data_IF_375173251838
#
_entry.id   IF_375173251838
#
_cell.length_a   1.000
_cell.length_b   1.000
_cell.length_c   1.000
_cell.angle_alpha   90.00
_cell.angle_beta   90.00
_cell.angle_gamma   90.00
#
_symmetry.space_group_name_H-M   'P 1'
#
loop_
_entity.id
_entity.type
_entity.pdbx_description
1 polymer ?
#
# COMPACT_ATOMS: atom_id res chain seq x y z
N UNK A 1 -15.60 24.93 -3.04
CA UNK A 1 -14.96 24.09 -4.01
C UNK A 1 -16.11 23.74 -4.94
N UNK A 2 -15.52 23.56 -6.18
CA UNK A 2 -16.32 23.21 -7.48
C UNK A 2 -16.10 21.98 -7.45
N UNK A 3 -16.65 20.92 -7.88
CA UNK A 3 -17.27 19.67 -7.92
C UNK A 3 -16.90 19.58 -9.82
N UNK A 4 -16.29 18.50 -10.31
CA UNK A 4 -16.38 18.15 -11.87
C UNK A 4 -17.90 17.35 -11.90
N UNK A 5 -18.39 17.63 -13.54
CA UNK A 5 -19.31 16.23 -13.80
C UNK A 5 -18.83 14.81 -13.39
N UNK A 6 -17.65 14.60 -13.62
CA UNK A 6 -17.06 13.25 -13.72
C UNK A 6 -17.46 12.68 -11.93
N UNK A 7 -17.09 13.55 -10.50
CA UNK A 7 -16.54 14.30 -9.55
C UNK A 7 -18.55 13.49 -8.79
N UNK A 8 -19.24 14.76 -9.27
CA UNK A 8 -20.63 14.76 -8.69
C UNK A 8 -21.42 13.35 -8.50
N UNK A 9 -21.57 12.58 -9.63
CA UNK A 9 -21.85 11.05 -9.54
C UNK A 9 -21.12 10.08 -8.41
N UNK A 10 -20.19 10.54 -8.15
CA UNK A 10 -19.59 9.18 -7.41
C UNK A 10 -19.62 9.86 -6.06
N UNK A 11 -19.47 11.21 -5.63
CA UNK A 11 -20.26 11.75 -4.32
C UNK A 11 -21.23 11.69 -4.19
N UNK A 12 -22.59 11.63 -5.19
CA UNK A 12 -23.74 11.27 -5.00
C UNK A 12 -24.48 9.60 -4.56
N UNK A 13 -23.31 9.05 -4.95
CA UNK A 13 -23.82 7.45 -5.00
C UNK A 13 -23.97 7.13 -3.59
N UNK A 14 -25.28 6.11 -4.15
CA UNK A 14 -26.09 5.62 -2.70
C UNK A 14 -25.10 3.97 -2.95
N UNK A 15 -24.39 3.30 -3.69
CA UNK A 15 -23.97 2.08 -3.84
C UNK A 15 -23.16 1.92 -2.24
N UNK A 16 -23.69 0.03 -2.49
CA UNK A 16 -22.89 -0.54 -1.31
C UNK A 16 -21.44 -0.56 -1.82
N UNK A 17 -20.96 -0.58 -3.05
CA UNK A 17 -19.46 -1.10 -3.63
C UNK A 17 -19.56 -0.05 -4.45
N UNK A 18 -18.66 1.02 -3.92
CA UNK A 18 -18.26 2.12 -5.21
C UNK A 18 -16.89 2.15 -5.53
N UNK A 19 -16.59 2.10 -6.96
CA UNK A 19 -15.22 2.33 -7.44
C UNK A 19 -15.02 3.09 -8.30
N UNK A 20 -13.92 3.81 -7.62
CA UNK A 20 -13.67 5.65 -8.30
C UNK A 20 -12.17 5.00 -8.89
N UNK A 21 -12.15 4.73 -10.41
CA UNK A 21 -10.84 4.94 -11.20
C UNK A 21 -10.47 5.83 -11.80
N UNK A 22 -9.44 6.47 -11.25
CA UNK A 22 -8.74 7.94 -11.19
C UNK A 22 -7.13 8.03 -11.55
N UNK A 23 -6.73 8.84 -12.53
CA UNK A 23 -5.42 9.23 -13.13
C UNK A 23 -5.03 10.03 -12.14
N UNK A 24 -3.69 10.12 -12.54
CA UNK A 24 -2.47 10.79 -11.95
C UNK A 24 -3.33 12.20 -11.73
N UNK A 25 -3.30 13.41 -10.01
CA UNK A 25 -4.25 14.37 -9.99
C UNK A 25 -5.18 14.54 -10.62
N UNK A 26 -5.97 13.62 -10.50
CA UNK A 26 -7.82 14.20 -10.84
C UNK A 26 -8.46 14.12 -9.33
N UNK A 27 -7.64 14.19 -8.40
CA UNK A 27 -8.60 14.52 -7.01
C UNK A 27 -9.13 13.28 -6.34
N UNK A 28 -8.87 11.95 -6.17
CA UNK A 28 -9.43 11.18 -5.56
C UNK A 28 -9.32 11.31 -4.33
N UNK A 29 -8.29 11.53 -3.22
CA UNK A 29 -8.56 11.85 -1.81
C UNK A 29 -9.74 12.94 -1.74
N UNK A 30 -9.57 14.36 -2.52
CA UNK A 30 -10.76 15.33 -2.69
C UNK A 30 -12.47 14.46 -2.88
N UNK A 31 -12.23 13.63 -3.92
CA UNK A 31 -13.12 12.80 -4.34
C UNK A 31 -14.02 12.36 -3.01
N UNK A 32 -13.35 11.76 -2.13
CA UNK A 32 -13.39 10.58 -0.89
C UNK A 32 -13.92 11.69 -0.17
N UNK A 33 -13.32 13.27 0.37
CA UNK A 33 -13.46 14.44 1.20
C UNK A 33 -15.27 14.89 0.82
N UNK A 34 -15.39 14.55 -0.75
CA UNK A 34 -16.77 15.14 -1.11
C UNK A 34 -17.55 14.18 -1.18
N UNK A 35 -17.44 13.04 -0.91
CA UNK A 35 -18.49 11.90 -0.56
C UNK A 35 -18.69 11.88 1.10
N UNK A 36 -17.57 12.22 1.78
CA UNK A 36 -17.69 11.74 3.11
C UNK A 36 -18.50 12.93 3.70
N UNK A 37 -18.59 14.31 3.03
CA UNK A 37 -19.33 15.24 3.29
C UNK A 37 -20.39 15.73 2.65
N UNK A 38 -21.18 14.89 1.70
CA UNK A 38 -22.36 14.50 1.29
C UNK A 38 -23.13 13.50 2.12
N UNK A 39 -22.26 12.96 2.69
CA UNK A 39 -22.77 11.63 3.51
C UNK A 39 -22.70 11.77 4.88
N UNK A 40 -22.83 13.30 5.31
CA UNK A 40 -22.17 13.62 6.84
C UNK A 40 -23.03 12.94 8.23
N UNK A 41 -23.54 12.44 7.64
CA UNK A 41 -24.63 11.51 8.81
C UNK A 41 -23.79 10.12 8.99
N UNK A 42 -23.45 9.62 8.39
CA UNK A 42 -22.64 8.18 8.24
C UNK A 42 -21.43 8.57 9.05
N UNK A 43 -21.23 7.42 9.92
CA UNK A 43 -19.45 7.58 10.19
C UNK A 43 -18.71 6.29 9.35
N UNK A 44 -17.58 7.12 9.45
CA UNK A 44 -16.65 6.32 8.03
C UNK A 44 -15.24 6.35 8.61
N UNK A 45 -14.99 5.30 8.38
CA UNK A 45 -13.25 4.86 8.07
C UNK A 45 -12.67 5.27 7.06
N UNK A 46 -11.57 6.02 6.96
CA UNK A 46 -10.41 6.60 5.79
C UNK A 46 -9.34 5.70 6.13
N UNK A 47 -9.28 4.72 5.12
CA UNK A 47 -7.81 3.79 5.32
C UNK A 47 -7.02 4.34 4.35
N UNK A 48 -5.55 4.69 4.73
CA UNK A 48 -4.40 5.16 3.66
C UNK A 48 -3.39 4.42 4.55
N UNK A 49 -2.64 4.60 2.86
CA UNK A 49 -1.23 3.81 2.88
C UNK A 49 0.14 4.19 4.47
N UNK A 50 -0.08 5.41 4.26
CA UNK A 50 1.21 5.74 5.12
C UNK A 50 0.85 7.01 6.09
N UNK A 51 1.19 6.99 7.24
CA UNK A 51 1.07 7.82 8.71
C UNK A 51 1.22 9.49 8.07
N UNK A 52 2.09 9.83 6.93
CA UNK A 52 2.04 11.12 6.14
C UNK A 52 0.79 11.71 6.07
N UNK A 53 0.49 10.46 4.85
CA UNK A 53 -1.18 10.75 4.25
C UNK A 53 -2.39 10.68 5.61
N UNK A 54 -1.83 9.65 6.69
CA UNK A 54 -3.37 10.46 7.61
C UNK A 54 -3.19 11.19 8.44
N UNK A 55 -2.20 12.12 8.45
CA UNK A 55 -2.17 13.14 8.87
C UNK A 55 -2.47 14.25 8.68
N UNK A 56 -2.48 14.12 7.15
CA UNK A 56 -2.83 15.33 5.60
C UNK A 56 -3.97 14.88 5.97
N UNK A 57 -4.90 14.02 5.80
CA UNK A 57 -6.23 13.29 5.73
C UNK A 57 -6.85 13.61 7.40
N UNK A 58 -6.60 13.77 8.33
CA UNK A 58 -7.18 14.31 9.63
C UNK A 58 -7.42 16.02 9.01
N UNK A 59 -6.70 16.49 8.70
CA UNK A 59 -7.00 18.02 8.51
C UNK A 59 -8.17 18.37 7.03
N UNK A 60 -8.24 17.54 6.18
CA UNK A 60 -9.12 18.01 5.18
C UNK A 60 -10.70 16.75 5.17
N UNK A 61 -10.56 15.78 6.07
CA UNK A 61 -11.70 15.12 6.29
C UNK A 61 -12.45 15.39 7.21
N UNK A 62 -14.04 15.42 7.45
CA UNK A 62 -15.20 15.76 8.05
C UNK A 62 -15.08 14.85 9.24
N UNK A 63 -15.68 15.63 10.15
CA UNK A 63 -15.66 15.47 12.02
C UNK A 63 -15.98 13.38 11.74
N UNK A 64 -16.63 13.23 10.86
CA UNK A 64 -17.69 11.93 10.99
C UNK A 64 -16.46 11.18 10.41
N UNK A 65 -15.63 11.30 9.71
CA UNK A 65 -14.56 10.54 9.35
C UNK A 65 -13.33 10.19 10.10
N UNK A 66 -13.09 8.81 10.59
CA UNK A 66 -11.68 8.65 11.42
C UNK A 66 -10.70 8.51 10.33
N UNK A 67 -9.85 9.23 10.18
CA UNK A 67 -8.26 8.89 9.45
C UNK A 67 -7.31 7.85 10.20
N UNK A 68 -7.17 6.75 9.41
CA UNK A 68 -5.68 5.90 9.80
C UNK A 68 -5.25 5.08 9.35
N UNK A 69 -4.14 4.60 9.29
CA UNK A 69 -3.52 3.23 8.41
C UNK A 69 -4.40 1.83 9.13
N UNK A 70 -4.09 1.16 8.30
CA UNK A 70 -4.38 -0.16 8.40
C UNK A 70 -3.60 -0.73 9.64
N UNK A 71 -2.51 -0.90 9.63
CA UNK A 71 -1.73 -1.05 10.76
C UNK A 71 -2.16 -0.23 12.15
N UNK A 72 -2.13 1.55 12.03
CA UNK A 72 -2.54 1.91 13.43
C UNK A 72 -4.21 1.85 13.96
N UNK A 73 -4.85 1.07 12.83
CA UNK A 73 -5.66 0.36 13.26
C UNK A 73 -5.70 -0.78 14.06
N UNK A 74 -5.03 -1.63 13.63
CA UNK A 74 -4.63 -3.01 14.28
C UNK A 74 -3.97 -2.74 15.47
N UNK A 75 -2.45 -1.66 16.03
CA UNK A 75 -2.28 -1.22 16.18
C UNK A 75 -2.98 -0.90 18.16
N UNK A 76 -4.32 -0.13 17.65
CA UNK A 76 -4.83 0.13 19.21
C UNK A 76 -6.23 -0.80 19.31
N UNK A 77 -5.79 -2.32 18.58
CA UNK A 77 -6.51 -3.44 19.25
C UNK A 77 -5.41 -4.73 19.76
N UNK A 78 -4.21 -5.08 18.94
CA UNK A 78 -2.93 -6.01 19.12
C UNK A 78 -1.55 -5.35 19.74
N UNK A 79 -1.31 -4.02 18.59
CA UNK A 79 -0.25 -3.69 18.90
C UNK A 79 0.49 -3.21 19.51
N UNK A 80 -0.50 -2.24 20.86
CA UNK A 80 -0.03 -2.01 22.04
C UNK A 80 0.22 -2.78 22.86
N UNK A 81 -0.31 -4.27 22.99
CA UNK A 81 -0.02 -5.41 23.79
C UNK A 81 1.04 -5.95 23.51
N UNK A 82 2.10 -5.24 22.34
CA UNK A 82 3.62 -6.03 22.31
C UNK A 82 4.49 -4.99 22.05
N UNK A 83 4.50 -3.91 23.07
CA UNK A 83 5.33 -2.90 23.29
C UNK A 83 6.65 -2.84 23.67
N UNK A 84 6.70 -3.72 24.59
CA UNK A 84 8.14 -4.47 25.32
C UNK A 84 8.89 -5.40 24.32
N UNK A 85 8.47 -5.77 22.94
CA UNK A 85 9.08 -6.65 22.23
C UNK A 85 8.72 -6.04 20.78
N UNK A 86 8.17 -5.08 20.46
CA UNK A 86 8.40 -4.53 18.95
C UNK A 86 9.39 -4.19 18.28
N UNK A 87 9.63 -4.61 17.08
CA UNK A 87 10.40 -4.67 16.03
C UNK A 87 10.20 -4.01 14.48
N UNK A 88 11.27 -3.17 13.96
CA UNK A 88 10.97 -3.34 12.29
C UNK A 88 10.50 -4.18 11.68
N UNK A 89 11.44 -4.85 11.73
CA UNK A 89 11.85 -6.05 10.66
C UNK A 89 12.30 -7.52 11.88
N UNK A 90 12.00 -8.26 11.36
CA UNK A 90 12.37 -9.61 11.86
C UNK A 90 14.21 -9.79 11.56
N UNK A 91 14.68 -10.32 12.61
CA UNK A 91 16.34 -10.07 12.46
C UNK A 91 16.58 -11.91 12.12
N UNK A 92 17.44 -11.97 11.18
CA UNK A 92 17.66 -13.63 10.98
C UNK A 92 18.27 -14.13 12.25
N UNK A 93 19.31 -13.26 12.76
CA UNK A 93 19.69 -14.11 14.14
C UNK A 93 19.09 -13.82 15.07
N UNK A 94 17.69 -13.56 15.34
CA UNK A 94 16.96 -14.00 15.90
C UNK A 94 16.13 -15.22 15.75
N UNK A 95 15.81 -15.44 14.85
CA UNK A 95 15.07 -16.46 13.99
C UNK A 95 15.98 -17.95 14.10
N UNK A 96 16.78 -17.57 14.01
CA UNK A 96 18.15 -18.63 13.95
C UNK A 96 18.31 -19.26 15.06
N UNK A 97 18.70 -17.92 16.35
CA UNK A 97 18.95 -18.54 17.34
C UNK A 97 17.48 -19.16 17.97
N UNK A 98 16.28 -18.74 17.88
CA UNK A 98 15.05 -19.45 18.09
C UNK A 98 14.65 -20.81 17.75
N UNK A 99 15.35 -21.02 16.61
CA UNK A 99 14.87 -22.29 16.17
C UNK A 99 16.55 -23.04 16.73
N UNK A 100 17.27 -22.77 16.92
CA UNK A 100 18.45 -23.71 17.09
C UNK A 100 19.32 -23.92 16.02
N UNK A 101 19.02 -23.06 14.88
CA UNK A 101 19.87 -23.40 13.65
C UNK A 101 21.42 -22.94 13.51
N UNK A 102 22.27 -23.40 12.80
CA UNK A 102 23.02 -22.61 11.97
C UNK A 102 23.27 -22.48 10.47
N UNK A 103 22.06 -23.29 9.84
CA UNK A 103 21.88 -23.20 8.34
C UNK A 103 21.14 -21.59 8.28
N UNK A 104 21.65 -20.67 8.14
CA UNK A 104 21.07 -19.37 7.50
C UNK A 104 20.09 -19.37 6.35
N UNK A 105 20.41 -20.29 5.05
CA UNK A 105 19.35 -20.37 4.39
C UNK A 105 17.88 -20.92 4.84
N UNK A 106 18.23 -21.57 5.54
CA UNK A 106 16.62 -22.39 6.33
C UNK A 106 16.13 -20.91 7.46
N UNK A 107 16.78 -20.35 7.70
CA UNK A 107 16.86 -19.21 8.83
C UNK A 107 15.79 -17.86 7.51
N UNK A 108 16.39 -18.00 6.78
CA UNK A 108 15.87 -16.48 5.22
C UNK A 108 14.86 -17.19 5.17
N UNK A 109 14.21 -18.63 4.70
CA UNK A 109 13.63 -18.86 4.43
C UNK A 109 11.99 -18.83 5.13
N UNK A 110 12.34 -18.99 6.34
CA UNK A 110 11.53 -19.04 7.31
C UNK A 110 11.05 -17.53 7.50
N UNK A 111 11.80 -16.43 7.04
CA UNK A 111 11.77 -15.16 7.47
C UNK A 111 10.89 -14.95 6.16
N UNK A 112 11.26 -15.26 5.13
CA UNK A 112 10.44 -14.98 3.65
C UNK A 112 8.70 -15.24 4.02
N UNK A 113 9.04 -16.65 4.02
CA UNK A 113 7.69 -17.46 4.95
C UNK A 113 6.67 -16.60 5.65
N UNK A 114 7.32 -16.18 6.70
CA UNK A 114 6.36 -15.14 7.94
C UNK A 114 5.84 -14.55 6.99
N UNK A 115 7.12 -13.61 6.27
CA UNK A 115 6.38 -12.09 5.43
C UNK A 115 5.59 -12.32 4.69
N UNK A 116 5.73 -13.50 3.93
CA UNK A 116 4.57 -13.61 2.64
C UNK A 116 3.14 -14.11 3.63
N UNK A 117 3.20 -14.85 4.64
CA UNK A 117 1.70 -15.25 5.17
C UNK A 117 1.27 -13.86 6.10
N UNK A 118 2.25 -12.82 6.88
CA UNK A 118 1.58 -11.59 7.65
C UNK A 118 1.00 -10.94 6.22
N UNK A 119 1.45 -10.81 5.02
CA UNK A 119 0.69 -10.03 4.15
C UNK A 119 -0.37 -10.90 3.23
N UNK A 120 -0.90 -12.03 3.79
CA UNK A 120 -1.60 -12.66 3.00
C UNK A 120 -2.74 -12.17 3.53
N UNK A 121 -3.81 -13.12 2.86
CA UNK A 121 -5.14 -12.69 3.02
C UNK A 121 -5.74 -14.26 3.69
N UNK A 122 -4.35 -15.16 4.13
CA UNK A 122 -5.10 -16.46 4.76
C UNK A 122 -4.98 -16.28 6.21
N UNK A 123 -5.75 -16.99 6.62
CA UNK A 123 -6.25 -17.64 8.04
C UNK A 123 -5.04 -18.22 8.49
N UNK A 124 -4.39 -19.07 7.77
CA UNK A 124 -3.20 -20.23 8.71
C UNK A 124 -2.24 -20.43 7.27
N UNK A 125 -0.99 -20.38 8.01
CA UNK A 125 0.04 -20.96 7.14
C UNK A 125 0.01 -21.80 6.06
N UNK A 126 0.07 -21.82 4.63
CA UNK A 126 -0.28 -22.52 3.62
C UNK A 126 1.04 -22.66 3.49
N UNK A 127 1.24 -23.49 2.43
CA UNK A 127 2.20 -24.06 1.34
C UNK A 127 2.81 -23.14 0.49
N UNK A 128 1.83 -21.77 0.32
CA UNK A 128 1.83 -20.85 -1.25
C UNK A 128 2.42 -19.69 -0.34
N UNK A 129 3.06 -20.08 1.11
CA UNK A 129 3.84 -18.49 1.38
C UNK A 129 5.39 -19.50 1.01
N UNK A 130 5.44 -20.48 1.15
CA UNK A 130 6.82 -20.86 1.02
C UNK A 130 7.45 -20.36 -0.16
N UNK A 131 8.19 -19.44 -0.53
CA UNK A 131 8.13 -19.00 -1.85
C UNK A 131 9.17 -19.80 -2.85
N UNK A 132 10.24 -20.68 -1.56
CA UNK A 132 11.40 -21.43 -2.04
C UNK A 132 10.79 -22.53 -3.36
N UNK A 133 11.12 -23.01 -4.50
CA UNK A 133 10.36 -24.01 -5.30
C UNK A 133 9.18 -23.43 -5.94
N UNK A 134 8.66 -22.06 -5.67
CA UNK A 134 7.08 -21.60 -6.73
C UNK A 134 7.17 -22.27 -7.87
N UNK A 135 8.43 -21.89 -8.56
CA UNK A 135 8.62 -22.00 -9.73
C UNK A 135 8.61 -23.58 -10.23
N UNK A 136 9.02 -24.31 -9.97
CA UNK A 136 9.33 -25.64 -9.51
C UNK A 136 7.94 -26.21 -10.33
N UNK A 137 7.94 -27.16 -11.28
CA UNK A 137 6.49 -27.71 -11.40
C UNK A 137 5.91 -28.99 -10.65
N UNK A 138 6.88 -29.56 -10.25
CA UNK A 138 7.02 -30.78 -9.41
C UNK A 138 8.20 -30.39 -8.31
N UNK A 139 7.58 -31.05 -6.94
CA UNK A 139 9.00 -31.38 -6.53
C UNK A 139 9.01 -32.27 -6.12
N UNK A 140 10.55 -32.40 -5.82
CA UNK A 140 11.22 -33.20 -5.17
C UNK A 140 11.29 -34.00 -3.55
N UNK A 141 10.81 -35.66 -3.61
CA UNK A 141 10.87 -35.90 -2.21
C UNK A 141 10.79 -35.16 -1.04
N UNK A 142 12.95 -34.88 -1.03
CA UNK A 142 13.40 -34.25 -0.53
C UNK A 142 13.60 -32.71 -0.65
N UNK A 143 12.90 -32.21 -1.65
CA UNK A 143 12.15 -30.89 -1.91
C UNK A 143 11.00 -30.32 -1.08
N UNK A 144 10.10 -31.49 -0.93
CA UNK A 144 8.95 -31.50 -0.17
C UNK A 144 9.00 -31.75 1.34
N UNK A 145 10.46 -32.67 1.97
CA UNK A 145 10.63 -32.63 3.32
C UNK A 145 11.20 -31.68 3.25
N UNK A 146 11.95 -31.07 2.72
CA UNK A 146 12.84 -29.63 3.22
C UNK A 146 11.13 -29.02 3.29
N UNK A 147 10.62 -28.38 2.57
CA UNK A 147 9.44 -27.27 2.57
C UNK A 147 8.73 -27.51 3.53
N UNK A 148 7.93 -28.95 4.10
CA UNK A 148 7.66 -29.23 5.42
C UNK A 148 8.26 -28.92 6.92
N UNK A 149 9.28 -29.53 6.49
CA UNK A 149 10.25 -28.72 7.53
C UNK A 149 10.49 -26.99 8.09
N UNK A 150 10.73 -26.65 6.73
CA UNK A 150 10.29 -24.85 6.74
C UNK A 150 9.28 -24.65 7.68
N UNK A 151 8.13 -24.94 7.07
CA UNK A 151 6.78 -24.61 7.48
C UNK A 151 6.74 -24.90 8.50
N UNK A 152 6.67 -26.44 8.91
CA UNK A 152 6.64 -26.28 10.80
C UNK A 152 7.60 -25.71 11.45
N UNK A 153 9.09 -25.26 11.37
CA UNK A 153 9.52 -24.42 12.15
C UNK A 153 8.66 -22.48 12.16
N UNK A 154 8.71 -22.57 10.98
CA UNK A 154 7.56 -21.39 10.38
C UNK A 154 6.78 -21.03 11.71
N UNK A 155 5.81 -22.22 11.66
CA UNK A 155 4.70 -21.98 12.92
C UNK A 155 4.94 -21.97 13.49
N UNK A 156 5.99 -22.74 14.47
CA UNK A 156 6.64 -22.30 15.69
C UNK A 156 7.45 -21.04 16.25
N UNK A 157 7.84 -20.38 14.49
CA UNK A 157 8.49 -19.26 15.46
C UNK A 157 7.14 -18.31 15.53
N UNK A 158 6.29 -18.53 14.42
CA UNK A 158 5.04 -17.55 14.35
C UNK A 158 4.23 -17.54 15.93
N UNK A 159 4.39 -18.63 16.36
CA UNK A 159 3.36 -18.88 17.95
C UNK A 159 4.34 -18.34 18.70
N UNK A 160 5.55 -18.28 18.96
CA UNK A 160 6.38 -17.63 20.18
C UNK A 160 5.97 -16.20 19.60
N UNK A 161 6.18 -15.53 18.35
CA UNK A 161 6.19 -14.17 17.60
C UNK A 161 4.78 -13.90 18.16
N UNK A 162 3.61 -14.37 18.41
CA UNK A 162 2.72 -13.85 19.22
C UNK A 162 2.06 -14.04 20.70
N UNK A 163 2.63 -14.72 21.04
CA UNK A 163 3.09 -15.36 22.28
C UNK A 163 3.34 -13.94 23.06
N UNK A 164 2.89 -13.30 23.95
CA UNK A 164 3.17 -11.78 24.23
C UNK A 164 3.88 -12.24 25.56
N UNK A 165 4.52 -12.90 25.76
CA UNK A 165 5.56 -13.56 27.29
C UNK A 165 6.71 -13.79 26.52
N UNK A 166 6.77 -14.42 25.28
CA UNK A 166 8.18 -15.24 24.92
C UNK A 166 9.00 -13.99 24.23
N UNK A 167 10.14 -13.67 24.36
CA UNK A 167 10.58 -12.59 23.86
C UNK A 167 12.02 -12.96 22.90
N UNK A 168 11.82 -14.21 22.49
CA UNK A 168 12.46 -15.00 21.87
C UNK A 168 12.77 -14.32 19.81
N UNK A 169 11.79 -14.25 19.78
CA UNK A 169 10.83 -13.56 18.15
C UNK A 169 10.25 -12.13 18.33
N UNK A 170 10.73 -11.23 18.00
CA UNK A 170 9.71 -9.85 18.39
C UNK A 170 8.73 -9.66 17.17
N UNK A 171 7.50 -9.08 17.31
CA UNK A 171 6.32 -8.33 16.89
C UNK A 171 6.58 -7.41 15.99
N UNK A 172 6.54 -7.59 14.96
CA UNK A 172 6.45 -6.66 13.48
C UNK A 172 5.19 -5.68 13.60
N UNK A 173 5.49 -4.93 12.87
CA UNK A 173 4.16 -4.13 12.35
C UNK A 173 3.09 -4.50 12.08
N UNK A 174 3.76 -5.69 11.17
CA UNK A 174 2.77 -6.53 9.75
C UNK A 174 2.51 -8.24 10.93
N UNK A 175 3.36 -8.04 11.57
CA UNK A 175 2.32 -9.12 12.29
C UNK A 175 1.06 -8.88 13.47
N UNK A 176 1.55 -8.20 13.79
CA UNK A 176 -0.50 -8.04 14.77
C UNK A 176 -1.30 -7.30 14.17
N UNK A 177 -0.69 -6.93 12.51
CA UNK A 177 -1.54 -6.09 11.52
C UNK A 177 -2.48 -8.05 10.90
N UNK A 178 -1.21 -8.93 10.99
CA UNK A 178 -1.88 -10.29 10.56
C UNK A 178 -2.59 -10.56 11.38
N UNK A 179 -2.20 -10.88 12.93
CA UNK A 179 -3.31 -10.99 14.21
C UNK A 179 -4.57 -10.27 13.81
N UNK A 180 -4.94 -8.68 13.86
CA UNK A 180 -5.72 -7.93 13.65
C UNK A 180 -6.74 -8.53 12.31
N UNK A 181 -6.14 -8.63 11.30
CA UNK A 181 -6.73 -9.17 10.44
C UNK A 181 -7.58 -10.94 10.34
N UNK A 182 -6.91 -11.56 11.23
CA UNK A 182 -7.21 -13.12 11.37
C UNK A 182 -8.60 -13.45 12.56
N UNK A 183 -8.25 -11.89 13.56
CA UNK A 183 -9.16 -11.83 14.17
C UNK A 183 -10.60 -11.47 13.64
N UNK A 184 -10.72 -11.39 12.52
CA UNK A 184 -11.80 -11.14 11.03
C UNK A 184 -12.64 -10.22 11.76
N UNK A 185 -12.56 -9.03 12.43
CA UNK A 185 -12.98 -8.05 12.58
C UNK A 185 -14.05 -7.60 12.23
N UNK A 186 -15.34 -6.91 12.81
CA UNK A 186 -16.60 -6.53 12.53
C UNK A 186 -16.65 -4.60 12.84
N UNK A 187 -16.16 -4.24 12.14
CA UNK A 187 -15.88 -3.08 12.00
C UNK A 187 -17.69 -1.87 11.54
N UNK A 188 -18.67 -3.05 11.52
CA UNK A 188 -20.10 -2.37 11.03
C UNK A 188 -20.57 -1.65 12.32
N UNK A 189 -20.35 -2.33 13.81
CA UNK A 189 -21.02 -1.41 14.66
C UNK A 189 -20.24 -0.09 15.38
N UNK A 190 -19.09 0.41 14.62
CA UNK A 190 -18.54 1.47 14.64
C UNK A 190 -18.86 2.51 13.25
N UNK A 191 -18.99 2.16 12.02
CA UNK A 191 -18.84 2.36 10.57
C UNK A 191 -20.13 2.20 10.00
N UNK A 192 -20.30 3.12 9.03
CA UNK A 192 -21.54 2.68 7.94
C UNK A 192 -20.68 2.36 6.40
N UNK A 193 -19.29 3.05 6.79
CA UNK A 193 -19.06 3.08 5.15
C UNK A 193 -17.43 2.84 5.20
N UNK A 194 -16.31 2.32 4.84
CA UNK A 194 -15.02 2.54 4.77
C UNK A 194 -14.32 2.87 3.15
N UNK A 195 -13.88 3.26 3.54
CA UNK A 195 -13.13 4.83 2.27
C UNK A 195 -11.34 4.30 2.08
N UNK A 196 -11.64 3.34 1.06
CA UNK A 196 -9.96 3.34 0.92
C UNK A 196 -9.48 3.85 -0.12
N UNK A 197 -8.28 4.96 -0.05
CA UNK A 197 -7.26 5.32 -0.90
C UNK A 197 -6.40 4.63 -1.21
N UNK A 198 -5.63 4.70 -2.41
CA UNK A 198 -4.66 4.21 -3.10
C UNK A 198 -4.73 2.40 -3.68
N UNK A 199 -5.89 2.47 -4.03
CA UNK A 199 -6.84 0.81 -3.79
C UNK A 199 -5.98 -0.27 -4.59
N UNK A 200 -5.21 0.46 -5.36
CA UNK A 200 -4.10 -0.42 -6.32
C UNK A 200 -3.14 -0.76 -5.65
N UNK A 201 -2.49 -0.47 -4.58
CA UNK A 201 -1.35 -0.54 -4.12
C UNK A 201 -1.86 -1.12 -2.65
N UNK A 202 -2.20 -1.78 -2.35
CA UNK A 202 -2.73 -2.69 -0.58
C UNK A 202 -2.49 -3.65 -0.72
N UNK A 203 -1.84 -3.95 0.31
CA UNK A 203 -1.12 -5.39 0.83
C UNK A 203 -2.78 -6.98 0.93
N UNK A 204 -2.73 -7.76 0.31
CA UNK A 204 -3.35 -8.59 0.49
C UNK A 204 -4.47 -8.77 1.55
N UNK A 205 -3.41 -8.90 2.61
CA UNK A 205 -4.16 -8.75 4.17
C UNK A 205 -5.13 -7.64 4.75
N UNK A 206 -4.97 -6.48 3.89
CA UNK A 206 -5.49 -4.59 4.07
C UNK A 206 -6.37 -4.76 3.09
N UNK A 207 -6.60 -5.74 2.14
CA UNK A 207 -7.58 -5.97 1.00
C UNK A 207 -8.90 -6.65 1.77
N UNK A 208 -8.32 -7.68 2.04
CA UNK A 208 -9.30 -8.96 2.75
C UNK A 208 -9.69 -8.65 4.09
N UNK A 209 -9.00 -7.27 4.72
CA UNK A 209 -9.50 -6.59 6.18
C UNK A 209 -10.88 -5.57 5.85
N UNK A 210 -10.49 -4.90 4.26
CA UNK A 210 -11.76 -4.08 3.48
C UNK A 210 -12.85 -4.69 3.15
N UNK A 211 -12.49 -5.82 2.52
CA UNK A 211 -13.02 -6.72 1.58
C UNK A 211 -14.23 -7.65 2.86
N UNK A 212 -13.80 -8.16 4.16
CA UNK A 212 -15.12 -8.68 4.76
C UNK A 212 -15.96 -8.16 5.60
N UNK A 213 -15.69 -6.96 5.38
CA UNK A 213 -16.64 -5.72 6.31
C UNK A 213 -17.85 -5.45 5.14
N UNK A 214 -19.36 -5.78 6.12
CA UNK A 214 -20.60 -5.78 5.69
C UNK A 214 -20.95 -4.31 5.55
N UNK A 215 -20.27 -3.49 5.34
CA UNK A 215 -20.30 -1.78 5.39
C UNK A 215 -20.39 -1.16 4.22
N UNK A 216 -21.03 0.09 3.71
CA UNK A 216 -20.19 0.98 2.29
C UNK A 216 -18.84 0.81 2.43
N UNK A 217 -18.54 -0.13 0.81
CA UNK A 217 -17.05 0.27 0.39
C UNK A 217 -16.95 1.25 -0.59
N UNK A 218 -16.37 1.89 -0.47
CA UNK A 218 -15.81 3.28 -1.24
C UNK A 218 -14.00 3.31 -1.19
N UNK A 219 -13.86 2.63 -2.42
CA UNK A 219 -12.51 2.76 -3.43
C UNK A 219 -12.37 3.64 -4.22
N UNK A 220 -11.34 4.06 -4.09
CA UNK A 220 -10.12 4.66 -5.04
C UNK A 220 -8.92 4.88 -5.59
N UNK A 221 -8.59 4.83 -6.13
CA UNK A 221 -7.21 4.11 -7.08
C UNK A 221 -7.04 4.74 -8.23
N UNK A 222 -5.61 4.49 -8.65
CA UNK A 222 -5.07 4.46 -10.20
C UNK A 222 -4.79 3.25 -10.84
N UNK A 223 -5.30 2.54 -11.55
CA UNK A 223 -4.76 1.34 -12.41
C UNK A 223 -2.93 1.29 -12.43
N UNK A 224 -2.83 2.56 -13.27
CA UNK A 224 -1.21 2.53 -13.84
C UNK A 224 -0.08 2.93 -12.67
N UNK A 225 -0.74 3.18 -11.64
CA UNK A 225 0.21 3.49 -10.54
C UNK A 225 0.11 2.71 -9.77
N UNK A 226 0.02 1.50 -9.64
CA UNK A 226 0.52 0.16 -9.27
C UNK A 226 2.00 -0.04 -9.08
N UNK A 227 2.39 0.95 -7.76
CA UNK A 227 4.40 0.35 -8.05
C UNK A 227 4.72 -0.52 -6.65
N UNK A 228 4.22 -1.15 -5.67
CA UNK A 228 4.17 -2.06 -5.03
C UNK A 228 4.20 -3.40 -5.34
N UNK A 229 3.78 -3.65 -6.47
CA UNK A 229 3.70 -5.56 -6.63
C UNK A 229 4.64 -6.58 -6.49
N UNK A 230 5.85 -5.87 -6.14
CA UNK A 230 7.29 -6.21 -5.58
C UNK A 230 7.06 -6.56 -4.48
N UNK A 231 6.16 -5.79 -3.83
CA UNK A 231 5.35 -6.42 -2.25
C UNK A 231 4.83 -7.35 -2.00
N UNK A 232 3.83 -7.70 -3.26
CA UNK A 232 3.27 -8.59 -2.71
C UNK A 232 1.37 -7.71 -3.40
N UNK A 233 2.04 -6.49 -3.27
CA UNK A 233 0.23 -5.46 -3.34
C UNK A 233 -0.24 -5.81 -4.20
N UNK A 234 -1.82 -6.12 -4.01
CA UNK A 234 -2.78 -6.66 -5.08
C UNK A 234 -3.44 -5.51 -5.38
N UNK A 235 -3.92 -5.76 -6.95
CA UNK A 235 -5.05 -4.56 -7.41
C UNK A 235 -6.46 -4.63 -6.85
N UNK A 236 -6.73 -4.20 -5.73
CA UNK A 236 -8.24 -4.20 -5.20
C UNK A 236 -8.92 -3.58 -5.45
N UNK A 237 -8.63 -3.08 -7.13
CA UNK A 237 -10.03 -2.09 -7.77
C UNK A 237 -9.97 -3.23 -9.39
N UNK A 238 -9.15 -4.39 -9.23
CA UNK A 238 -9.71 -5.45 -10.09
C UNK A 238 -10.05 -7.00 -9.40
N UNK A 239 -10.33 -6.14 -8.30
CA UNK A 239 -10.81 -7.41 -7.19
C UNK A 239 -11.89 -8.43 -7.40
N UNK A 240 -12.13 -9.78 -7.77
CA UNK A 240 -13.26 -10.86 -8.02
C UNK A 240 -14.51 -9.27 -6.85
N UNK A 241 -14.15 -9.23 -5.83
CA UNK A 241 -14.99 -8.70 -4.91
C UNK A 241 -15.55 -7.34 -5.16
N UNK A 242 -14.88 -6.50 -5.92
CA UNK A 242 -15.32 -4.87 -7.09
C UNK A 242 -16.15 -4.92 -8.15
N UNK A 243 -16.45 -6.37 -8.81
CA UNK A 243 -17.16 -6.68 -10.13
C UNK A 243 -18.45 -6.17 -10.36
N UNK A 244 -18.96 -6.16 -9.44
CA UNK A 244 -20.21 -5.49 -8.76
C UNK A 244 -20.76 -4.20 -8.82
N UNK A 245 -19.85 -3.17 -8.57
CA UNK A 245 -19.45 -2.32 -8.01
C UNK A 245 -19.98 -1.10 -8.89
N UNK A 246 -20.53 -0.02 -8.70
CA UNK A 246 -20.45 1.47 -9.24
C UNK A 246 -19.08 1.72 -9.55
N UNK A 247 -19.03 1.67 -10.84
CA UNK A 247 -17.48 2.48 -11.29
C UNK A 247 -17.91 3.95 -11.50
N UNK A 248 -16.67 4.42 -11.67
CA UNK A 248 -16.93 6.01 -12.09
C UNK A 248 -15.38 6.53 -12.30
N UNK A 249 -15.34 7.19 -13.00
CA UNK A 249 -13.86 7.49 -13.97
C UNK A 249 -13.34 9.33 -13.90
N UNK A 250 -12.27 9.36 -13.07
CA UNK A 250 -11.79 10.39 -13.02
C UNK A 250 -10.63 10.39 -13.79
N UNK A 251 -10.96 11.79 -15.30
CA UNK A 251 -10.03 11.31 -15.83
C UNK A 251 -9.35 12.67 -15.98
N UNK A 252 -9.90 14.11 -15.63
CA UNK A 252 -9.29 15.40 -15.33
C UNK A 252 -8.60 15.67 -14.74
N UNK A 253 -6.99 15.86 -14.79
CA UNK A 253 -6.15 16.02 -13.59
C UNK A 253 -6.02 17.47 -13.70
N UNK A 254 -6.01 17.82 -12.09
CA UNK A 254 -5.50 19.75 -12.10
C UNK A 254 -4.24 20.00 -11.47
N UNK A 255 -3.12 18.62 -11.72
CA UNK A 255 -1.66 18.63 -11.73
C UNK A 255 -1.21 19.22 -12.96
N UNK A 256 -1.17 19.08 -13.75
CA UNK A 256 -0.35 19.50 -15.21
C UNK A 256 -1.33 19.48 -16.47
N UNK A 257 -0.73 20.16 -16.94
CA UNK A 257 -1.70 20.99 -18.35
C UNK A 257 -1.21 19.91 -19.64
N UNK A 258 -2.04 20.12 -20.88
CA UNK A 258 -2.44 19.30 -21.49
C UNK A 258 -0.66 18.64 -22.41
N UNK A 259 0.37 19.15 -22.07
CA UNK A 259 1.33 18.42 -22.88
C UNK A 259 1.91 17.40 -22.14
N UNK A 260 1.83 17.76 -20.60
CA UNK A 260 2.10 16.14 -20.13
C UNK A 260 1.62 15.46 -20.16
N UNK A 261 -0.24 15.52 -20.29
CA UNK A 261 -1.08 14.68 -20.28
C UNK A 261 -1.02 13.82 -22.22
N UNK A 262 -0.71 14.55 -22.24
CA UNK A 262 -0.53 14.29 -24.04
C UNK A 262 0.91 13.12 -23.85
N UNK A 263 1.69 13.09 -23.28
CA UNK A 263 2.85 12.36 -23.51
C UNK A 263 2.36 10.95 -22.56
N UNK A 264 1.64 11.34 -21.48
CA UNK A 264 1.09 10.46 -20.79
C UNK A 264 0.21 9.49 -21.23
N UNK A 265 -0.29 9.92 -22.05
CA UNK A 265 -1.64 8.79 -22.67
C UNK A 265 -0.85 8.51 -24.28
N UNK A 266 0.13 8.96 -24.58
CA UNK A 266 1.06 7.98 -25.26
C UNK A 266 1.69 6.99 -24.63
N UNK A 267 2.10 7.29 -23.42
CA UNK A 267 2.43 6.31 -22.82
C UNK A 267 1.76 4.98 -22.08
N UNK A 268 0.30 5.25 -21.83
CA UNK A 268 -0.68 4.66 -21.60
C UNK A 268 -1.60 3.98 -22.34
N UNK A 269 -1.45 4.25 -23.63
CA UNK A 269 -1.63 3.64 -24.70
C UNK A 269 -1.08 2.45 -25.23
N UNK A 270 0.07 2.54 -24.68
CA UNK A 270 1.16 0.74 -24.73
C UNK A 270 0.60 -0.17 -23.66
N UNK A 271 0.14 0.72 -22.80
CA UNK A 271 -0.56 -0.37 -21.58
C UNK A 271 -2.15 -0.87 -22.01
N UNK A 272 -2.98 -0.52 -23.78
CA UNK A 272 -4.15 -0.91 -23.92
C UNK A 272 -4.86 0.23 -23.06
N UNK A 273 -4.69 1.11 -22.30
CA UNK A 273 -5.77 2.17 -22.07
C UNK A 273 -6.20 3.04 -23.29
N UNK A 274 -7.70 2.80 -22.90
CA UNK A 274 -8.33 3.67 -24.23
C UNK A 274 -9.09 4.93 -23.40
N UNK A 275 -9.19 5.56 -22.41
CA UNK A 275 -9.09 6.40 -21.33
C UNK A 275 -9.02 7.38 -21.74
N UNK A 276 -8.46 8.52 -22.24
CA UNK A 276 -7.91 9.84 -22.48
C UNK A 276 -7.73 10.29 -20.97
N UNK A 277 -6.57 10.56 -20.37
CA UNK A 277 -6.41 11.60 -19.29
C UNK A 277 -6.26 13.21 -19.66
N UNK A 278 -6.82 14.01 -18.72
CA UNK A 278 -6.95 15.02 -19.27
C UNK A 278 -5.99 15.97 -18.76
N UNK A 279 -5.17 16.90 -19.22
CA UNK A 279 -4.73 18.27 -18.12
C UNK A 279 -5.45 19.67 -18.08
N UNK A 280 -5.99 19.72 -17.24
CA UNK A 280 -6.74 20.79 -16.69
C UNK A 280 -5.32 21.55 -15.93
N UNK A 281 -4.57 21.15 -15.10
CA UNK A 281 -3.55 22.06 -14.66
C UNK A 281 -3.19 23.57 -15.26
N UNK A 282 -1.87 23.85 -14.60
CA UNK A 282 -0.97 25.00 -15.37
C UNK A 282 -0.27 24.52 -16.81
N UNK A 283 -0.34 25.30 -17.67
CA UNK A 283 0.55 25.00 -18.92
C UNK A 283 1.71 24.64 -18.63
N UNK A 284 2.24 23.27 -19.06
CA UNK A 284 3.14 22.48 -18.99
C UNK A 284 4.03 22.55 -20.20
N UNK A 285 5.10 22.51 -19.80
CA UNK A 285 6.02 22.19 -21.46
C UNK A 285 6.85 20.60 -20.94
N UNK A 286 7.03 19.59 -22.10
CA UNK A 286 8.00 18.81 -22.19
C UNK A 286 8.91 18.81 -23.15
N UNK A 287 10.17 19.02 -22.61
CA UNK A 287 11.60 19.36 -23.73
C UNK A 287 12.56 18.01 -23.27
N UNK A 288 13.51 18.17 -24.23
CA UNK A 288 14.64 17.44 -24.03
C UNK A 288 15.49 17.63 -22.92
N UNK A 289 15.69 18.67 -22.92
CA UNK A 289 16.13 19.43 -21.83
C UNK A 289 15.84 20.78 -20.73
N UNK A 290 15.89 20.47 -19.57
CA UNK A 290 15.05 21.88 -18.54
C UNK A 290 16.14 23.19 -19.17
N UNK A 291 15.21 24.61 -18.91
CA UNK A 291 15.88 25.39 -19.24
C UNK A 291 17.49 25.76 -17.78
N UNK A 292 17.97 25.94 -18.18
CA UNK A 292 19.66 26.56 -17.32
C UNK A 292 18.95 27.24 -16.24
N UNK A 293 17.91 28.55 -16.49
CA UNK A 293 17.82 28.95 -15.60
C UNK A 293 16.97 28.84 -14.64
N UNK A 294 15.94 27.53 -14.32
CA UNK A 294 15.18 27.01 -13.50
C UNK A 294 15.69 27.43 -12.46
N UNK A 295 14.75 28.59 -11.05
CA UNK A 295 15.38 27.91 -9.66
C UNK A 295 15.19 26.71 -8.77
N UNK A 296 14.26 26.11 -9.20
CA UNK A 296 14.39 24.59 -8.93
C UNK A 296 13.96 23.63 -9.95
N UNK A 297 14.64 22.50 -9.70
CA UNK A 297 14.78 21.20 -10.76
C UNK A 297 14.40 20.12 -9.56
N UNK A 298 13.92 19.20 -9.61
CA UNK A 298 13.58 17.83 -8.87
C UNK A 298 14.56 16.38 -10.32
N UNK A 299 15.24 15.75 -9.87
CA UNK A 299 15.37 14.65 -10.16
C UNK A 299 14.82 13.23 -9.91
N UNK A 300 14.79 12.14 -10.70
CA UNK A 300 14.06 11.05 -10.46
C UNK A 300 14.87 10.22 -11.36
N UNK A 301 15.37 9.08 -10.10
CA UNK A 301 16.18 7.89 -11.12
C UNK A 301 15.36 6.63 -10.34
N UNK A 302 15.29 5.91 -11.29
CA UNK A 302 15.31 4.54 -11.27
C UNK A 302 15.73 3.37 -10.18
N UNK A 303 17.11 4.13 -9.37
CA UNK A 303 17.47 3.20 -8.38
C UNK A 303 18.17 4.33 -7.65
N UNK A 304 18.66 4.29 -6.37
CA UNK A 304 19.24 4.78 -5.35
C UNK A 304 20.30 5.60 -5.49
N UNK A 305 21.34 4.63 -5.89
CA UNK A 305 22.65 4.77 -6.74
C UNK A 305 22.64 6.57 -7.77
N UNK A 306 21.36 6.08 -9.16
CA UNK A 306 21.63 6.81 -9.45
C UNK A 306 21.12 8.43 -9.06
N UNK A 307 20.33 8.38 -7.93
CA UNK A 307 20.10 10.15 -7.18
C UNK A 307 21.42 9.92 -6.95
N UNK A 308 22.35 9.03 -6.24
CA UNK A 308 23.69 9.40 -5.65
C UNK A 308 24.41 9.92 -6.26
N UNK A 309 24.74 9.46 -7.36
CA UNK A 309 25.63 9.74 -8.69
C UNK A 309 25.41 11.37 -9.14
N UNK A 310 23.70 11.17 -9.52
CA UNK A 310 23.22 12.47 -10.06
C UNK A 310 24.07 13.84 -8.97
N UNK A 311 23.71 13.43 -7.37
CA UNK A 311 23.52 14.30 -6.60
C UNK A 311 25.35 14.75 -6.52
N UNK A 312 26.54 13.49 -6.48
CA UNK A 312 28.00 13.71 -6.66
C UNK A 312 28.02 14.51 -8.53
N UNK A 313 27.76 14.33 -9.18
CA UNK A 313 28.24 15.38 -10.69
C UNK A 313 27.51 17.05 -10.24
N UNK A 314 26.26 16.89 -9.38
CA UNK A 314 25.87 18.64 -8.95
C UNK A 314 26.42 19.02 -7.66
N UNK A 315 27.23 18.30 -6.61
CA UNK A 315 27.85 19.26 -5.82
C UNK A 315 28.77 19.74 -6.34
N UNK A 316 29.49 19.34 -6.97
CA UNK A 316 30.96 20.21 -7.74
C UNK A 316 30.56 21.35 -9.12
N UNK A 317 28.83 21.91 -8.73
CA UNK A 317 28.13 23.04 -9.25
C UNK A 317 28.02 24.02 -8.33
N UNK A 318 27.98 24.10 -6.95
CA UNK A 318 27.94 24.54 -6.27
C UNK A 318 26.09 24.73 -5.97
N UNK A 319 25.54 23.49 -6.59
CA UNK A 319 24.14 24.16 -6.00
C UNK A 319 23.59 22.99 -4.52
N UNK A 320 22.41 24.09 -4.24
CA UNK A 320 21.99 23.18 -2.92
C UNK A 320 21.06 22.57 -3.21
N UNK A 321 21.41 21.30 -2.46
CA UNK A 321 20.50 19.70 -2.82
C UNK A 321 19.86 19.79 -1.75
N UNK A 322 18.73 19.31 -1.93
CA UNK A 322 17.69 19.04 -0.87
C UNK A 322 17.45 16.77 -1.16
N UNK A 323 17.20 16.58 -0.09
CA UNK A 323 16.76 14.89 -0.32
C UNK A 323 15.49 14.80 -0.07
N UNK A 324 14.78 14.31 -1.03
CA UNK A 324 13.21 13.84 -0.83
C UNK A 324 13.07 12.70 0.78
N UNK A 325 12.65 13.09 1.22
CA UNK A 325 12.44 11.77 2.55
C UNK A 325 13.90 11.81 3.68
N UNK A 326 14.59 12.80 3.09
CA UNK A 326 16.20 12.72 4.22
C UNK A 326 16.70 11.67 3.40
N UNK A 327 18.03 12.08 3.72
CA UNK A 327 19.35 10.71 3.31
C UNK A 327 19.40 9.58 3.56
N UNK A 328 18.83 9.55 4.91
CA UNK A 328 18.52 8.14 5.54
C UNK A 328 17.33 7.20 5.10
N UNK A 329 16.89 7.71 4.41
CA UNK A 329 15.40 6.75 3.49
C UNK A 329 15.91 6.22 1.96
N UNK A 330 17.47 7.18 2.24
CA UNK A 330 18.35 6.42 0.67
C UNK A 330 18.80 4.72 1.19
N UNK A 331 19.22 4.61 2.28
CA UNK A 331 19.63 3.36 2.82
C UNK A 331 21.12 2.93 2.57
N UNK A 332 21.79 4.30 2.46
CA UNK A 332 23.90 4.36 2.41
C UNK A 332 24.31 3.25 2.76
#
# INVERSE_FOLDING_TARGET
MQWTEEQLPAIHSCAKKLLVQAFAGTGKTTTLVGYAEHNASVKMLYLCYNKAVEMAAKNRFPRNVTCKTAHGLAYAVYGSQYKHKQAGNLRLTDIARTINTQDWELAKDIVSTLNAFMASKDLELQEDHFERFQSNRTLTSVQQQYMSKALNLTRDVWDKMVDINDRSVSMTHDGYLKLYQMSQPDLSKRFGAILLDEGQDVNPVIANLVQIQKVTQVTVGDRHQQLYRFRGAVDALNSPAMRNAEKHFLTQSFRFGPAVAYVANVILSFKGEKIPLQGLGQPTLVKRALPDDLPHRTYLHRTVSGVIENALRLVNQNHRMQWIGGIDSYSL
#
